data_IF_601906943606
#
_entry.id   IF_601906943606
#
_cell.length_a   1.000
_cell.length_b   1.000
_cell.length_c   1.000
_cell.angle_alpha   90.00
_cell.angle_beta   90.00
_cell.angle_gamma   90.00
#
_symmetry.space_group_name_H-M   'P 1'
#
loop_
_entity.id
_entity.type
_entity.pdbx_description
1 polymer ?
#
# COMPACT_ATOMS: atom_id res chain seq x y z
N UNK A 1 -16.62 -11.48 10.75
CA UNK A 1 -16.08 -9.69 10.17
C UNK A 1 -14.34 -10.01 10.92
N UNK A 2 -13.53 -9.29 10.34
CA UNK A 2 -12.17 -9.81 11.12
C UNK A 2 -11.83 -8.48 11.42
N UNK A 3 -10.73 -8.79 12.64
CA UNK A 3 -10.50 -6.76 13.36
C UNK A 3 -9.38 -6.76 12.30
N UNK A 4 -9.29 -5.79 12.51
CA UNK A 4 -7.61 -5.28 11.61
C UNK A 4 -6.85 -4.56 12.78
N UNK A 5 -5.63 -4.74 12.65
CA UNK A 5 -4.22 -4.24 13.12
C UNK A 5 -4.24 -3.17 13.65
N UNK A 6 -4.63 -2.17 12.59
CA UNK A 6 -4.44 -0.79 12.70
C UNK A 6 -5.83 -0.23 13.84
N UNK A 7 -6.50 -1.08 14.14
CA UNK A 7 -7.99 -0.59 14.86
C UNK A 7 -7.18 0.26 15.89
N UNK A 8 -6.02 -0.80 16.76
CA UNK A 8 -5.52 -0.45 18.36
C UNK A 8 -4.99 1.25 18.05
N UNK A 9 -4.26 1.55 16.74
CA UNK A 9 -3.31 2.68 16.43
C UNK A 9 -4.28 3.78 16.19
N UNK A 10 -5.74 3.83 15.43
CA UNK A 10 -6.72 4.16 15.41
C UNK A 10 -7.02 4.71 16.91
N UNK A 11 -7.62 3.95 17.64
CA UNK A 11 -7.99 4.45 18.51
C UNK A 11 -7.35 5.19 19.51
N UNK A 12 -5.97 4.48 19.35
CA UNK A 12 -4.88 5.67 19.88
C UNK A 12 -4.67 7.24 19.40
N UNK A 13 -4.27 7.59 18.20
CA UNK A 13 -5.00 8.93 17.62
C UNK A 13 -6.23 9.62 18.14
N UNK A 14 -7.30 9.34 18.38
CA UNK A 14 -8.02 9.60 18.20
C UNK A 14 -8.22 10.41 19.90
N UNK A 15 -7.17 10.43 20.67
CA UNK A 15 -6.75 10.99 21.84
C UNK A 15 -6.13 12.42 21.63
N UNK A 16 -5.84 12.68 20.17
CA UNK A 16 -5.26 13.51 19.96
C UNK A 16 -5.58 14.55 18.83
N UNK A 17 -6.12 14.42 18.23
CA UNK A 17 -6.95 14.51 16.89
C UNK A 17 -8.71 14.82 16.49
N UNK A 18 -9.03 16.32 16.55
CA UNK A 18 -10.42 16.55 16.70
C UNK A 18 -11.10 15.58 14.72
N UNK A 19 -9.94 15.52 14.32
CA UNK A 19 -10.14 14.96 12.44
C UNK A 19 -9.08 13.19 12.25
N UNK A 20 -9.89 12.18 12.39
CA UNK A 20 -9.08 11.00 11.50
C UNK A 20 -9.49 10.83 9.95
N UNK A 21 -8.56 10.91 9.42
CA UNK A 21 -8.56 10.75 7.85
C UNK A 21 -8.03 8.88 7.76
N UNK A 22 -9.12 8.03 6.83
CA UNK A 22 -8.86 6.58 6.62
C UNK A 22 -8.53 6.87 5.31
N UNK A 23 -7.61 6.62 4.33
CA UNK A 23 -7.20 6.20 2.93
C UNK A 23 -6.97 5.23 2.65
N UNK A 24 -6.69 5.00 1.18
CA UNK A 24 -6.64 3.88 0.56
C UNK A 24 -6.81 3.08 -0.14
N UNK A 25 -6.92 1.77 -1.03
CA UNK A 25 -7.45 1.43 -2.10
C UNK A 25 -8.67 1.30 -1.84
N UNK A 26 -9.30 1.33 -3.48
CA UNK A 26 -11.05 0.59 -3.21
C UNK A 26 -10.94 -0.74 -2.39
N UNK A 27 -12.32 -1.29 -1.67
CA UNK A 27 -12.46 -2.64 -1.36
C UNK A 27 -11.06 -2.86 -0.24
N UNK A 28 -10.43 -1.76 0.30
CA UNK A 28 -9.41 -2.16 1.41
C UNK A 28 -10.12 -2.57 2.68
N UNK A 29 -11.35 -2.07 2.90
CA UNK A 29 -12.24 -1.80 3.82
C UNK A 29 -12.05 -0.85 5.24
N UNK A 30 -11.78 0.90 4.50
CA UNK A 30 -11.93 1.58 5.05
C UNK A 30 -13.51 1.69 5.64
N UNK A 31 -14.51 1.78 5.47
CA UNK A 31 -15.88 2.02 5.41
C UNK A 31 -16.04 1.18 6.86
N UNK A 32 -15.83 0.00 7.05
CA UNK A 32 -16.29 -1.28 7.21
C UNK A 32 -15.24 -1.08 8.69
N UNK A 33 -13.96 -0.17 8.67
CA UNK A 33 -12.96 -0.16 9.94
C UNK A 33 -13.82 0.94 10.56
N UNK A 34 -14.16 1.77 9.52
CA UNK A 34 -14.51 2.63 10.59
C UNK A 34 -15.56 2.60 11.18
N UNK A 35 -17.24 1.95 10.76
CA UNK A 35 -18.45 1.48 11.36
C UNK A 35 -17.57 0.46 12.08
N UNK A 36 -17.07 -0.35 11.88
CA UNK A 36 -16.73 -1.11 13.75
C UNK A 36 -16.00 -0.54 14.69
N UNK A 37 -15.37 0.46 14.28
CA UNK A 37 -14.79 0.97 15.22
C UNK A 37 -15.05 2.06 15.85
N UNK A 38 -16.75 2.48 15.57
CA UNK A 38 -17.17 4.12 15.85
C UNK A 38 -18.43 3.38 15.68
N UNK A 39 -19.31 2.52 15.86
CA UNK A 39 -20.41 2.16 16.10
C UNK A 39 -22.04 3.04 16.19
N UNK A 40 -21.53 4.09 16.83
CA UNK A 40 -22.27 5.35 17.57
C UNK A 40 -22.74 6.39 16.90
N UNK A 41 -21.29 6.27 15.74
CA UNK A 41 -21.03 7.53 15.07
C UNK A 41 -22.12 7.75 13.91
N UNK A 42 -22.92 9.30 13.55
CA UNK A 42 -23.63 9.55 12.36
C UNK A 42 -23.47 9.44 11.21
N UNK A 43 -23.56 7.93 10.56
CA UNK A 43 -22.59 7.30 9.08
C UNK A 43 -23.82 8.56 7.85
N UNK A 44 -22.70 9.05 7.20
CA UNK A 44 -23.18 10.19 6.31
C UNK A 44 -21.94 9.55 4.79
N UNK A 45 -23.19 8.81 3.86
CA UNK A 45 -22.21 8.60 2.69
C UNK A 45 -22.77 9.10 1.55
N UNK A 46 -21.43 9.59 0.67
CA UNK A 46 -21.26 10.87 -0.21
C UNK A 46 -21.29 9.85 -1.42
N UNK A 47 -21.48 8.71 -1.42
CA UNK A 47 -21.99 7.88 -2.90
C UNK A 47 -23.19 8.45 -3.26
N UNK A 48 -23.94 8.46 -1.95
CA UNK A 48 -25.37 9.11 -1.75
C UNK A 48 -25.39 10.54 -2.99
N UNK A 49 -26.49 10.79 -3.67
CA UNK A 49 -26.96 11.73 -4.15
C UNK A 49 -27.40 12.90 -3.57
N UNK A 50 -28.12 12.39 -2.67
CA UNK A 50 -28.89 13.32 -1.76
C UNK A 50 -27.95 14.17 -0.97
N UNK A 51 -27.60 13.29 0.20
CA UNK A 51 -26.40 13.41 0.94
C UNK A 51 -25.27 14.51 0.84
N UNK A 52 -24.81 14.39 -1.32
CA UNK A 52 -23.72 14.45 -1.60
C UNK A 52 -24.61 15.73 -2.18
N UNK A 53 -25.83 16.28 -2.54
CA UNK A 53 -26.33 16.94 -2.80
C UNK A 53 -25.70 18.58 -1.73
N UNK A 54 -26.65 17.57 -0.29
CA UNK A 54 -26.23 18.60 0.90
C UNK A 54 -24.79 19.13 1.25
N UNK A 55 -24.07 18.17 1.36
CA UNK A 55 -23.25 18.80 1.28
C UNK A 55 -22.35 20.11 0.64
N UNK A 56 -22.85 19.97 -0.52
CA UNK A 56 -22.41 21.19 -1.72
C UNK A 56 -23.27 22.15 -1.39
N UNK A 57 -24.28 22.46 -1.06
CA UNK A 57 -25.49 23.28 -1.14
C UNK A 57 -25.57 23.34 0.05
N UNK A 58 -25.44 23.12 0.93
CA UNK A 58 -25.78 23.62 2.66
C UNK A 58 -25.15 22.25 3.84
N UNK A 59 -23.65 22.57 3.94
CA UNK A 59 -23.15 21.63 4.35
C UNK A 59 -22.98 21.95 5.90
N UNK A 60 -23.56 23.35 6.56
CA UNK A 60 -24.04 23.47 7.54
C UNK A 60 -25.57 22.23 8.27
N UNK A 61 -26.15 22.36 7.72
CA UNK A 61 -27.48 21.64 7.76
C UNK A 61 -26.88 20.32 8.13
N UNK A 62 -26.16 19.27 7.60
CA UNK A 62 -25.93 18.23 7.92
C UNK A 62 -25.22 17.84 9.09
N UNK A 63 -24.50 18.79 9.68
CA UNK A 63 -24.00 19.00 10.93
C UNK A 63 -24.51 19.86 11.93
N UNK A 64 -26.10 19.64 11.79
CA UNK A 64 -27.26 20.90 12.56
C UNK A 64 -27.04 20.51 13.92
N UNK A 65 -26.58 18.92 14.54
CA UNK A 65 -26.39 18.52 15.87
C UNK A 65 -24.70 18.61 15.93
N UNK A 66 -23.70 19.95 16.18
CA UNK A 66 -22.45 20.59 15.75
C UNK A 66 -22.27 19.28 17.57
N UNK A 67 -22.99 18.72 17.95
CA UNK A 67 -22.19 18.18 19.28
C UNK A 67 -22.07 16.39 19.08
N UNK A 68 -22.53 15.94 18.20
CA UNK A 68 -22.85 14.93 17.36
C UNK A 68 -21.16 14.19 16.21
N UNK A 69 -20.97 13.04 16.72
CA UNK A 69 -19.79 12.41 16.19
C UNK A 69 -20.24 11.91 14.73
N UNK A 70 -19.20 12.14 13.97
CA UNK A 70 -19.32 11.94 12.44
C UNK A 70 -18.60 10.75 11.38
N UNK A 71 -19.10 10.12 10.94
CA UNK A 71 -18.36 9.15 10.01
C UNK A 71 -18.98 9.58 8.36
N UNK A 72 -17.76 10.75 7.63
CA UNK A 72 -18.22 10.85 6.55
C UNK A 72 -17.13 10.22 5.20
N UNK A 73 -18.21 9.36 4.96
CA UNK A 73 -17.35 8.53 3.22
C UNK A 73 -17.34 9.12 2.61
N UNK A 74 -16.41 8.36 1.44
CA UNK A 74 -16.08 9.05 0.37
C UNK A 74 -16.37 10.28 0.23
N UNK A 75 -15.30 11.22 0.89
CA UNK A 75 -15.09 12.43 0.94
C UNK A 75 -14.76 13.34 0.06
N UNK A 76 -13.89 12.80 -1.17
CA UNK A 76 -13.51 12.73 -2.33
C UNK A 76 -14.67 13.44 -3.53
N UNK A 77 -16.01 13.09 -3.38
CA UNK A 77 -17.14 13.81 -4.10
C UNK A 77 -17.62 15.10 -3.76
N UNK A 78 -17.29 15.56 -2.23
CA UNK A 78 -17.45 16.54 -1.70
C UNK A 78 -16.52 17.39 -1.27
N UNK A 79 -15.26 17.76 -1.62
CA UNK A 79 -13.83 18.24 -0.64
C UNK A 79 -14.43 19.73 -0.23
N UNK A 80 -15.03 20.71 -0.30
CA UNK A 80 -15.40 21.46 -0.19
C UNK A 80 -16.28 21.66 1.27
N UNK A 81 -16.97 20.97 1.64
CA UNK A 81 -17.48 20.19 3.24
C UNK A 81 -16.05 19.79 3.95
N UNK A 82 -15.16 20.13 4.05
CA UNK A 82 -13.67 19.84 4.50
C UNK A 82 -13.63 20.96 5.27
N UNK A 83 -13.92 22.67 4.73
CA UNK A 83 -13.87 24.08 5.29
C UNK A 83 -15.13 24.03 6.42
N UNK A 84 -15.97 23.53 6.15
CA UNK A 84 -17.13 23.43 7.16
C UNK A 84 -16.66 22.43 8.33
N UNK A 85 -16.20 21.30 8.09
CA UNK A 85 -16.00 20.02 9.40
C UNK A 85 -14.87 20.65 9.93
N UNK A 86 -13.76 21.92 9.28
CA UNK A 86 -12.69 22.42 9.93
C UNK A 86 -13.67 23.57 11.43
N UNK A 87 -14.38 24.27 10.70
CA UNK A 87 -15.06 25.26 11.37
C UNK A 87 -15.63 25.16 12.53
N UNK A 88 -16.45 23.30 12.35
CA UNK A 88 -17.20 22.99 13.35
C UNK A 88 -15.89 22.57 14.51
N UNK A 89 -15.14 21.91 13.92
CA UNK A 89 -14.10 20.79 14.54
C UNK A 89 -13.24 22.24 15.55
N UNK A 90 -13.50 23.36 15.48
CA UNK A 90 -12.34 24.16 16.06
C UNK A 90 -13.54 25.11 16.76
N UNK A 91 -14.62 25.07 16.86
CA UNK A 91 -15.53 25.67 17.68
C UNK A 91 -15.77 24.87 18.63
N UNK A 92 -16.17 23.26 18.84
CA UNK A 92 -16.44 22.49 19.28
C UNK A 92 -15.17 21.80 20.20
N UNK A 93 -14.05 21.73 19.75
CA UNK A 93 -13.04 21.04 20.23
C UNK A 93 -13.06 19.93 20.98
N UNK A 94 -13.65 18.87 20.66
CA UNK A 94 -13.72 17.58 21.34
C UNK A 94 -13.00 16.87 20.12
N UNK A 95 -12.22 15.38 20.80
CA UNK A 95 -11.79 14.79 20.53
C UNK A 95 -12.41 13.73 19.44
N UNK A 96 -11.25 13.67 18.47
CA UNK A 96 -12.44 13.01 17.02
C UNK A 96 -13.67 12.80 16.83
N UNK A 97 -13.99 14.15 16.66
CA UNK A 97 -15.45 14.61 15.86
C UNK A 97 -15.58 13.97 14.58
N UNK A 98 -14.50 13.85 13.74
CA UNK A 98 -14.94 13.70 12.61
C UNK A 98 -14.24 11.87 12.25
N UNK A 99 -14.49 11.41 11.52
CA UNK A 99 -13.94 10.24 10.52
C UNK A 99 -13.86 10.57 9.58
N UNK A 100 -13.27 10.80 8.28
CA UNK A 100 -13.03 10.79 7.19
C UNK A 100 -12.96 9.49 6.46
N UNK A 101 -13.29 9.06 5.00
CA UNK A 101 -12.79 7.90 4.50
C UNK A 101 -12.57 8.81 3.07
N UNK A 102 -12.03 7.92 2.50
CA UNK A 102 -11.89 8.07 0.96
C UNK A 102 -10.81 7.00 0.50
N UNK A 103 -10.54 6.33 -1.07
CA UNK A 103 -10.11 6.03 -1.46
C UNK A 103 -8.73 6.37 -2.71
N UNK A 104 -9.28 8.15 -2.79
CA UNK A 104 -7.67 8.77 -3.64
C UNK A 104 -6.54 9.75 -2.63
N UNK A 105 -5.59 8.85 -2.83
CA UNK A 105 -4.78 9.72 -2.25
C UNK A 105 -4.26 10.59 -2.62
N UNK A 106 -4.36 11.33 -3.94
CA UNK A 106 -3.89 12.56 -4.38
C UNK A 106 -4.37 13.83 -4.39
N UNK A 107 -5.38 13.56 -4.66
CA UNK A 107 -7.06 14.61 -4.90
C UNK A 107 -6.84 14.57 -3.62
N UNK A 108 -7.14 14.19 -2.10
CA UNK A 108 -7.24 13.91 -0.72
C UNK A 108 -6.01 14.73 -0.34
N UNK A 109 -5.01 14.55 0.07
CA UNK A 109 -3.86 15.29 0.46
C UNK A 109 -3.68 16.66 0.25
N UNK A 110 -4.44 16.97 -1.25
CA UNK A 110 -4.05 19.08 -1.58
C UNK A 110 -5.31 19.21 -0.75
N UNK A 111 -6.68 18.71 -0.81
CA UNK A 111 -7.69 19.22 0.03
C UNK A 111 -7.49 19.24 1.48
N UNK A 112 -6.75 18.03 2.30
CA UNK A 112 -7.03 18.18 3.33
C UNK A 112 -5.61 19.13 3.64
N UNK A 113 -4.63 18.94 3.31
CA UNK A 113 -3.44 20.05 3.45
C UNK A 113 -3.55 21.74 3.14
N UNK A 114 -4.74 21.93 2.55
CA UNK A 114 -5.45 23.10 2.28
C UNK A 114 -6.14 23.75 3.80
N UNK A 115 -7.05 22.93 3.64
CA UNK A 115 -8.37 22.57 5.16
C UNK A 115 -7.98 22.46 6.15
N UNK A 116 -7.32 21.19 6.38
CA UNK A 116 -7.45 20.87 7.50
C UNK A 116 -6.00 20.29 8.16
N UNK A 117 -4.72 21.06 7.75
CA UNK A 117 -3.55 21.24 8.05
C UNK A 117 -3.24 20.95 9.84
N UNK A 118 -2.77 20.30 10.71
CA UNK A 118 -2.69 20.36 11.86
C UNK A 118 -3.56 19.71 13.16
N UNK A 119 -4.86 19.57 11.85
CA UNK A 119 -6.14 19.24 12.31
C UNK A 119 -6.62 17.66 12.62
N UNK A 120 -6.58 17.09 11.35
CA UNK A 120 -6.03 15.65 10.64
C UNK A 120 -4.96 14.86 10.81
N UNK A 121 -5.21 13.67 11.49
CA UNK A 121 -4.36 12.48 11.36
C UNK A 121 -5.31 11.60 10.24
N UNK A 122 -3.59 11.30 9.28
CA UNK A 122 -4.08 10.91 8.34
C UNK A 122 -3.75 8.96 8.25
N UNK A 123 -4.27 8.28 7.64
CA UNK A 123 -3.93 7.08 7.83
C UNK A 123 -4.07 6.02 6.76
N UNK A 124 -3.39 5.08 6.19
CA UNK A 124 -3.67 4.18 5.00
C UNK A 124 -3.78 3.23 5.51
N UNK A 125 -4.97 2.40 5.21
CA UNK A 125 -5.58 1.06 5.34
C UNK A 125 -5.38 0.58 3.92
N UNK A 126 -4.17 -0.35 3.72
CA UNK A 126 -4.08 -1.39 2.17
C UNK A 126 -4.95 -2.58 2.92
N UNK A 127 -5.07 -3.46 2.11
CA UNK A 127 -5.59 -4.78 2.52
C UNK A 127 -5.01 -6.05 3.61
N UNK A 128 -5.88 -6.28 3.59
CA UNK A 128 -5.30 -7.53 4.65
C UNK A 128 -3.83 -7.63 4.88
N UNK A 129 -3.49 -7.56 5.73
CA UNK A 129 -2.12 -8.31 6.33
C UNK A 129 -1.99 -9.60 6.15
N UNK A 130 -0.75 -10.56 5.97
CA UNK A 130 -0.58 -11.88 6.18
C UNK A 130 -1.39 -12.34 7.15
N UNK A 131 -1.33 -12.01 8.73
CA UNK A 131 -1.86 -12.33 9.79
C UNK A 131 -3.17 -12.01 9.85
N UNK A 132 -4.16 -10.62 9.44
CA UNK A 132 -5.36 -10.69 8.86
C UNK A 132 -6.24 -11.74 8.10
N UNK A 133 -5.86 -11.54 7.05
CA UNK A 133 -5.70 -12.62 6.24
C UNK A 133 -5.90 -14.35 6.40
N UNK A 134 -5.24 -14.53 7.26
CA UNK A 134 -4.93 -16.27 7.11
C UNK A 134 -4.46 -16.88 8.46
N UNK A 135 -5.60 -15.99 9.85
CA UNK A 135 -5.07 -16.28 10.89
C UNK A 135 -5.23 -17.43 11.66
N UNK A 136 -5.81 -18.87 11.22
CA UNK A 136 -6.39 -20.24 11.66
C UNK A 136 -5.26 -20.62 10.75
N UNK A 137 -5.37 -21.11 9.66
CA UNK A 137 -4.65 -22.00 8.38
C UNK A 137 -3.74 -21.50 8.05
N UNK A 138 -2.27 -22.45 7.72
CA UNK A 138 -1.23 -22.18 7.33
C UNK A 138 -1.78 -22.47 5.72
N UNK A 139 -1.90 -21.51 5.06
CA UNK A 139 -2.04 -21.33 3.16
C UNK A 139 -0.34 -21.46 3.16
N UNK A 140 -0.53 -22.05 2.15
CA UNK A 140 0.82 -22.48 1.43
C UNK A 140 0.73 -20.58 0.72
N UNK A 141 2.57 -20.65 0.63
CA UNK A 141 3.36 -19.33 0.31
C UNK A 141 2.06 -18.85 -1.22
N UNK A 142 1.84 -20.12 -2.52
CA UNK A 142 1.39 -19.87 -3.27
C UNK A 142 0.21 -19.16 -3.75
N UNK A 143 -0.59 -20.24 -2.66
CA UNK A 143 -1.62 -20.14 -2.37
C UNK A 143 -1.91 -18.53 -1.35
N UNK A 144 -1.09 -17.66 -1.20
CA UNK A 144 -1.16 -16.23 -0.55
C UNK A 144 -1.09 -15.65 -1.56
N UNK A 145 0.17 -15.53 -2.56
CA UNK A 145 0.67 -14.98 -3.63
C UNK A 145 -0.62 -14.91 -4.50
N UNK A 146 -0.81 -15.77 -4.92
CA UNK A 146 -1.51 -16.11 -6.09
C UNK A 146 -3.23 -15.45 -5.70
N UNK A 147 -3.68 -15.93 -4.71
CA UNK A 147 -5.08 -15.22 -4.35
C UNK A 147 -5.00 -13.91 -3.42
N UNK A 148 -3.96 -13.42 -3.27
CA UNK A 148 -3.73 -11.98 -2.74
C UNK A 148 -4.68 -11.70 -1.79
N UNK A 149 -4.73 -10.06 -1.14
CA UNK A 149 -5.04 -9.94 0.32
C UNK A 149 -6.70 -9.20 0.26
N UNK A 150 -7.22 -9.00 -0.47
CA UNK A 150 -8.26 -7.89 -0.80
C UNK A 150 -9.37 -8.56 0.20
N UNK A 151 -10.37 -7.85 0.66
CA UNK A 151 -10.86 -8.57 1.90
C UNK A 151 -12.04 -9.01 1.40
N UNK A 152 -12.64 -8.64 0.28
CA UNK A 152 -13.80 -9.29 -0.34
C UNK A 152 -13.37 -10.69 -0.96
N UNK A 153 -12.43 -10.44 -1.35
CA UNK A 153 -12.19 -11.80 -2.64
C UNK A 153 -11.65 -12.91 -1.15
N UNK A 154 -11.43 -12.28 -0.02
CA UNK A 154 -11.34 -13.22 1.14
C UNK A 154 -12.28 -14.01 1.99
N UNK A 155 -13.24 -12.68 2.73
CA UNK A 155 -14.13 -13.24 3.04
C UNK A 155 -15.35 -13.56 2.36
N UNK A 156 -15.67 -13.51 1.01
CA UNK A 156 -16.59 -14.10 0.19
C UNK A 156 -16.01 -15.72 -0.48
N UNK A 157 -14.81 -15.77 0.06
CA UNK A 157 -14.03 -16.99 -0.75
C UNK A 157 -14.53 -16.73 -2.15
N UNK A 158 -14.17 -15.58 -3.21
CA UNK A 158 -14.36 -14.96 -4.68
C UNK A 158 -13.32 -16.17 -5.50
N UNK A 159 -13.56 -16.65 -6.41
CA UNK A 159 -12.39 -17.28 -7.07
C UNK A 159 -11.72 -16.05 -7.57
N UNK A 160 -10.20 -15.66 -7.89
CA UNK A 160 -9.35 -14.90 -8.20
C UNK A 160 -9.29 -14.67 -9.34
N UNK A 161 -9.20 -15.11 -10.29
CA UNK A 161 -9.32 -14.55 -11.66
C UNK A 161 -10.82 -14.07 -11.78
N UNK A 162 -11.79 -14.63 -11.43
CA UNK A 162 -13.28 -13.62 -11.33
C UNK A 162 -13.24 -12.35 -10.72
N UNK A 163 -12.24 -11.97 -9.70
CA UNK A 163 -12.09 -11.28 -9.16
C UNK A 163 -11.64 -10.00 -9.44
N UNK A 164 -10.52 -10.43 -9.57
CA UNK A 164 -9.39 -9.01 -10.61
C UNK A 164 -9.79 -8.76 -12.00
N UNK A 165 -10.25 -9.81 -13.23
CA UNK A 165 -11.17 -9.24 -14.12
C UNK A 165 -12.14 -8.39 -14.17
N UNK A 166 -13.06 -8.91 -12.61
CA UNK A 166 -14.15 -7.77 -12.88
C UNK A 166 -13.46 -6.78 -11.75
N UNK A 167 -12.78 -7.00 -11.21
CA UNK A 167 -11.69 -5.24 -10.80
C UNK A 167 -11.39 -4.46 -11.45
N UNK A 168 -10.38 -5.11 -12.25
CA UNK A 168 -9.50 -4.05 -13.50
C UNK A 168 -10.55 -3.64 -14.68
N UNK A 169 -12.27 -4.25 -14.59
CA UNK A 169 -12.88 -3.63 -15.63
C UNK A 169 -13.91 -2.38 -14.75
N UNK A 170 -14.24 -3.10 -13.82
CA UNK A 170 -15.03 -2.02 -13.41
C UNK A 170 -14.66 -0.78 -12.68
N UNK A 171 -13.65 -1.09 -12.41
CA UNK A 171 -12.98 -0.11 -10.98
C UNK A 171 -11.91 0.72 -11.70
N UNK A 172 -10.84 0.09 -12.32
CA UNK A 172 -9.66 0.30 -12.70
C UNK A 172 -9.88 1.20 -13.53
N UNK A 173 -10.45 0.51 -14.81
CA UNK A 173 -10.34 1.16 -16.32
C UNK A 173 -11.74 2.54 -15.77
N UNK A 174 -12.34 2.48 -15.08
CA UNK A 174 -13.56 3.32 -15.43
C UNK A 174 -12.92 4.38 -14.17
N UNK A 175 -12.30 4.63 -12.65
CA UNK A 175 -11.62 5.47 -12.17
C UNK A 175 -10.04 6.12 -12.62
N UNK A 176 -9.36 5.17 -13.53
CA UNK A 176 -8.32 5.99 -13.74
C UNK A 176 -8.76 6.78 -15.28
N UNK A 177 -10.16 6.73 -15.86
CA UNK A 177 -10.35 7.34 -16.58
C UNK A 177 -10.67 8.55 -16.01
N UNK A 178 -11.36 9.17 -14.80
CA UNK A 178 -11.46 10.44 -14.52
C UNK A 178 -10.51 10.76 -13.54
N UNK A 179 -8.77 10.04 -13.37
CA UNK A 179 -8.17 10.56 -13.12
C UNK A 179 -7.35 11.33 -13.65
N UNK A 180 -6.91 10.67 -14.99
CA UNK A 180 -6.22 11.31 -16.17
C UNK A 180 -7.44 10.98 -17.89
N UNK A 181 -6.94 12.05 -18.23
CA UNK A 181 -7.32 12.01 -19.64
C UNK A 181 -7.11 10.86 -21.16
N UNK A 182 -7.04 9.81 -20.56
CA UNK A 182 -6.87 8.27 -21.14
C UNK A 182 -8.07 8.27 -22.14
N UNK A 183 -6.91 8.87 -23.61
CA UNK A 183 -7.95 8.59 -24.56
C UNK A 183 -7.91 7.04 -25.09
N UNK A 184 -7.08 6.35 -24.54
CA UNK A 184 -7.12 4.74 -25.10
C UNK A 184 -6.86 4.06 -24.06
N UNK A 185 -7.82 3.25 -23.30
CA UNK A 185 -7.63 2.12 -22.89
C UNK A 185 -7.27 0.98 -22.80
N UNK A 186 -6.84 0.60 -24.02
CA UNK A 186 -6.38 -0.77 -24.53
C UNK A 186 -4.68 -0.80 -24.50
N UNK A 187 -4.53 0.61 -24.34
CA UNK A 187 -2.83 1.24 -24.47
C UNK A 187 -2.48 1.18 -23.22
N UNK A 188 -3.58 1.14 -22.07
CA UNK A 188 -3.37 1.97 -20.40
C UNK A 188 -3.71 0.18 -19.62
N UNK A 189 -4.33 -0.80 -20.37
CA UNK A 189 -4.98 -2.05 -20.49
C UNK A 189 -2.71 -2.85 -20.48
N UNK A 190 -2.56 -2.69 -21.52
CA UNK A 190 -1.18 -3.49 -22.07
C UNK A 190 0.00 -2.42 -21.04
N UNK A 191 -0.24 -1.43 -20.81
CA UNK A 191 0.78 -0.42 -19.81
C UNK A 191 0.31 -1.29 -18.45
N UNK A 192 -0.60 -1.45 -17.78
CA UNK A 192 -0.58 -2.04 -16.74
C UNK A 192 -0.09 -3.85 -16.62
N UNK A 193 -0.14 -4.58 -17.49
CA UNK A 193 -0.06 -5.73 -17.73
C UNK A 193 1.80 -5.64 -18.01
N UNK A 194 2.30 -4.75 -18.86
CA UNK A 194 3.70 -4.55 -18.78
C UNK A 194 4.43 -4.08 -17.17
N UNK A 195 3.53 -3.44 -16.58
CA UNK A 195 3.90 -3.25 -15.05
C UNK A 195 4.46 -4.11 -14.67
N UNK A 196 3.27 -5.17 -14.23
CA UNK A 196 2.88 -6.30 -13.24
C UNK A 196 4.42 -7.36 -13.86
N UNK A 197 4.74 -7.31 -15.61
CA UNK A 197 5.59 -8.30 -15.77
C UNK A 197 7.23 -7.42 -15.39
N UNK A 198 7.03 -5.75 -14.50
CA UNK A 198 8.45 -5.52 -13.72
C UNK A 198 8.41 -5.10 -12.41
N UNK A 199 7.41 -5.80 -11.92
CA UNK A 199 7.52 -5.71 -10.58
C UNK A 199 8.62 -6.33 -9.58
N UNK A 200 9.09 -5.66 -8.72
CA UNK A 200 10.47 -6.10 -8.43
C UNK A 200 11.98 -5.70 -9.15
N UNK A 201 11.14 -4.80 -10.43
CA UNK A 201 12.25 -4.76 -11.02
C UNK A 201 12.52 -2.86 -10.99
N UNK A 202 13.56 -2.17 -11.83
CA UNK A 202 14.03 -1.20 -11.67
C UNK A 202 13.38 -0.47 -12.99
N UNK A 203 12.68 0.75 -12.69
CA UNK A 203 11.80 1.14 -14.23
C UNK A 203 12.57 1.80 -14.93
N UNK A 204 11.93 1.46 -16.16
CA UNK A 204 12.77 2.41 -17.29
C UNK A 204 11.52 2.76 -18.12
N UNK A 205 10.98 4.36 -18.23
CA UNK A 205 10.07 4.47 -18.51
C UNK A 205 10.03 5.14 -20.22
N UNK A 206 11.12 4.88 -20.03
CA UNK A 206 11.56 5.17 -21.86
C UNK A 206 10.92 3.55 -22.59
N UNK A 207 11.45 2.45 -22.08
CA UNK A 207 11.73 1.19 -22.66
C UNK A 207 9.80 0.96 -22.14
N UNK A 208 9.00 1.57 -21.42
CA UNK A 208 8.01 0.88 -21.55
C UNK A 208 6.95 1.96 -22.74
N UNK A 209 7.59 3.49 -22.41
CA UNK A 209 6.71 3.77 -23.59
C UNK A 209 7.10 3.89 -25.05
N UNK A 210 8.34 3.03 -25.11
CA UNK A 210 8.54 2.49 -26.85
C UNK A 210 7.63 1.67 -27.03
N UNK A 211 7.21 0.49 -26.34
CA UNK A 211 7.05 -1.09 -26.14
C UNK A 211 4.90 -0.44 -26.28
N UNK A 212 4.99 0.54 -25.80
CA UNK A 212 3.27 0.74 -25.93
C UNK A 212 3.20 1.73 -27.35
N UNK A 213 3.73 2.79 -27.51
CA UNK A 213 4.14 3.31 -28.81
C UNK A 213 3.25 4.97 -28.38
N UNK A 214 3.76 5.43 -26.75
CA UNK A 214 3.40 6.53 -26.35
C UNK A 214 4.67 7.55 -25.98
N UNK A 215 4.56 8.75 -25.44
CA UNK A 215 5.50 9.45 -25.05
C UNK A 215 5.79 9.16 -23.16
N UNK A 216 7.25 9.27 -23.04
CA UNK A 216 7.66 9.42 -21.86
C UNK A 216 6.86 10.03 -20.57
N UNK A 217 6.28 11.29 -21.33
CA UNK A 217 5.62 11.74 -20.04
C UNK A 217 4.23 11.32 -19.98
N UNK A 218 3.45 10.85 -20.71
CA UNK A 218 2.51 9.64 -20.47
C UNK A 218 2.85 8.57 -19.75
N UNK A 219 3.51 7.66 -19.76
CA UNK A 219 4.03 7.09 -18.65
C UNK A 219 4.37 7.80 -17.59
N UNK A 220 4.81 8.67 -17.37
CA UNK A 220 5.00 8.93 -16.34
C UNK A 220 3.71 9.71 -15.43
N UNK A 221 3.05 10.06 -16.22
CA UNK A 221 1.48 10.30 -15.61
C UNK A 221 0.48 8.91 -15.42
N UNK A 222 0.40 8.17 -16.16
CA UNK A 222 -0.05 7.17 -15.70
C UNK A 222 0.55 6.17 -14.68
N UNK A 223 1.86 6.27 -14.32
CA UNK A 223 2.84 5.81 -12.95
C UNK A 223 2.32 6.92 -12.16
N UNK A 224 2.05 7.81 -12.01
CA UNK A 224 1.23 8.57 -11.02
C UNK A 224 0.21 8.49 -10.89
N UNK A 225 -0.87 8.22 -11.70
CA UNK A 225 -1.98 7.52 -11.52
C UNK A 225 -2.19 6.17 -11.03
N UNK A 226 -1.49 5.60 -11.11
CA UNK A 226 -1.01 3.67 -10.29
C UNK A 226 -0.82 4.03 -9.17
N UNK A 227 0.17 4.89 -8.95
CA UNK A 227 0.72 4.90 -7.44
C UNK A 227 -0.16 5.38 -6.74
N UNK A 228 -1.03 6.70 -6.72
CA UNK A 228 -1.94 7.42 -5.97
C UNK A 228 -3.36 6.86 -6.18
N UNK A 229 -3.75 5.51 -6.57
CA UNK A 229 -4.90 4.65 -6.67
C UNK A 229 -4.30 3.18 -6.23
N UNK A 230 -3.07 3.38 -5.35
CA UNK A 230 -2.58 2.53 -4.28
C UNK A 230 -2.60 1.18 -5.48
N UNK A 231 -1.76 0.88 -6.73
CA UNK A 231 -2.00 -0.29 -7.83
C UNK A 231 -0.45 -0.29 -7.36
N UNK A 232 0.58 0.41 -7.38
CA UNK A 232 1.75 0.45 -7.57
C UNK A 232 2.63 1.08 -6.83
N UNK A 233 3.72 0.90 -5.89
CA UNK A 233 4.45 1.21 -5.08
C UNK A 233 6.10 1.36 -5.61
N UNK A 234 6.49 2.75 -5.76
CA UNK A 234 7.61 2.85 -6.70
C UNK A 234 8.66 3.36 -5.16
N UNK A 235 9.50 2.22 -5.08
CA UNK A 235 10.50 2.28 -4.05
C UNK A 235 11.86 2.71 -4.13
N UNK A 236 12.07 3.77 -4.08
CA UNK A 236 13.19 4.40 -4.28
C UNK A 236 14.46 4.04 -3.96
N UNK A 237 15.54 4.47 -4.20
CA UNK A 237 16.82 3.90 -3.88
C UNK A 237 17.42 5.14 -2.92
N UNK A 238 18.07 3.99 -2.08
CA UNK A 238 19.02 4.50 -0.98
C UNK A 238 19.73 5.31 -1.19
N UNK A 239 20.03 6.65 -0.89
CA UNK A 239 21.23 7.70 -1.22
C UNK A 239 20.93 8.74 0.25
N UNK A 240 23.00 8.88 0.47
CA UNK A 240 23.20 9.93 1.72
C UNK A 240 22.72 11.41 0.86
N UNK A 241 22.38 11.88 -0.02
CA UNK A 241 22.54 12.83 -0.99
C UNK A 241 20.94 13.04 -1.13
N UNK A 242 19.95 13.59 -0.52
CA UNK A 242 18.56 13.44 -1.23
C UNK A 242 18.51 14.01 -2.60
N UNK A 243 18.88 14.88 -3.15
CA UNK A 243 18.93 15.04 -4.41
C UNK A 243 19.40 14.42 -5.43
N UNK A 244 20.19 13.32 -5.21
CA UNK A 244 21.11 12.15 -5.92
C UNK A 244 19.75 11.26 -5.70
N UNK A 245 18.71 11.10 -4.87
CA UNK A 245 17.99 10.37 -4.38
C UNK A 245 16.72 10.67 -5.60
N UNK A 246 16.18 11.96 -5.82
CA UNK A 246 15.01 11.89 -6.68
C UNK A 246 15.48 11.91 -8.32
N UNK A 247 16.99 11.76 -8.81
CA UNK A 247 17.15 11.45 -10.15
C UNK A 247 16.94 10.23 -10.40
N UNK A 248 17.50 8.97 -9.62
CA UNK A 248 17.54 7.58 -9.55
C UNK A 248 16.37 6.76 -10.09
N UNK A 249 16.43 6.00 -10.83
CA UNK A 249 15.20 5.29 -11.31
C UNK A 249 14.12 4.18 -9.67
N UNK A 250 13.50 4.53 -9.50
CA UNK A 250 12.89 3.41 -8.41
C UNK A 250 12.82 2.07 -8.88
N UNK A 251 12.34 1.02 -8.42
CA UNK A 251 12.07 -0.14 -8.13
C UNK A 251 10.26 0.05 -8.01
N UNK A 252 9.79 -0.86 -9.05
CA UNK A 252 8.55 -0.76 -9.39
C UNK A 252 7.73 -2.60 -8.42
N UNK A 253 6.66 -2.32 -7.69
CA UNK A 253 5.95 -3.16 -7.10
C UNK A 253 4.60 -3.16 -7.20
N UNK A 254 3.77 -3.77 -7.08
CA UNK A 254 2.89 -4.12 -6.45
C UNK A 254 2.28 -4.13 -5.38
N UNK A 255 0.79 -3.19 -4.96
CA UNK A 255 0.92 -3.36 -3.22
C UNK A 255 -0.05 -4.99 -3.37
N UNK A 256 -0.62 -5.74 -4.31
CA UNK A 256 -1.10 -6.73 -4.36
C UNK A 256 -0.84 -7.58 -4.86
N UNK A 257 -0.21 -8.83 -5.00
CA UNK A 257 0.16 -9.82 -5.89
C UNK A 257 -1.02 -10.57 -6.53
N UNK A 258 -1.84 -11.30 -5.96
CA UNK A 258 -3.10 -11.26 -6.75
C UNK A 258 -3.48 -10.72 -7.80
N UNK A 259 -3.60 -9.55 -7.56
CA UNK A 259 -3.77 -8.12 -9.21
C UNK A 259 -2.36 -8.50 -10.31
N UNK A 260 -1.27 -8.55 -9.56
CA UNK A 260 0.16 -9.06 -10.46
C UNK A 260 -0.30 -10.23 -11.40
N UNK A 261 -0.50 -11.32 -10.57
CA UNK A 261 -0.63 -12.53 -11.19
C UNK A 261 -1.50 -12.30 -12.28
N UNK A 262 -2.57 -11.91 -11.93
CA UNK A 262 -4.13 -12.05 -13.14
C UNK A 262 -3.67 -11.09 -13.95
N UNK A 263 -2.52 -10.44 -14.03
CA UNK A 263 -2.27 -9.45 -14.86
C UNK A 263 -1.34 -9.66 -16.02
N UNK A 264 -0.63 -11.11 -15.18
CA UNK A 264 0.22 -11.85 -15.76
C UNK A 264 -0.04 -13.15 -16.19
N UNK A 265 -1.63 -13.22 -16.76
CA UNK A 265 -2.02 -14.43 -17.27
C UNK A 265 -1.98 -15.67 -16.51
N UNK A 266 -1.38 -16.01 -14.65
CA UNK A 266 -1.19 -16.66 -14.13
C UNK A 266 -2.95 -17.01 -13.56
N UNK A 267 -2.97 -18.11 -13.68
CA UNK A 267 -4.38 -18.61 -13.58
C UNK A 267 -4.20 -19.43 -12.30
N UNK A 268 -3.72 -20.25 -12.03
CA UNK A 268 -3.41 -21.06 -10.63
C UNK A 268 -2.23 -20.97 -9.97
N UNK A 269 -2.07 -21.88 -8.93
CA UNK A 269 -1.07 -22.38 -7.96
C UNK A 269 0.30 -22.42 -8.70
N UNK A 270 -0.28 -23.64 -9.56
CA UNK A 270 0.63 -24.07 -10.41
C UNK A 270 1.62 -23.82 -10.89
N UNK A 271 0.68 -22.99 -11.94
CA UNK A 271 1.34 -21.87 -13.01
C UNK A 271 2.36 -20.96 -12.33
N UNK A 272 1.84 -20.37 -11.30
CA UNK A 272 2.65 -19.25 -10.21
C UNK A 272 3.84 -20.28 -9.99
N UNK A 273 3.82 -21.57 -9.41
CA UNK A 273 5.05 -22.29 -9.00
C UNK A 273 5.84 -22.09 -10.08
N UNK A 274 5.47 -22.17 -11.70
CA UNK A 274 6.80 -22.44 -12.74
C UNK A 274 7.21 -21.04 -13.18
N UNK A 275 6.23 -20.15 -13.25
CA UNK A 275 6.57 -19.00 -13.64
C UNK A 275 7.79 -18.31 -13.57
N UNK A 276 8.30 -17.29 -14.69
CA UNK A 276 9.83 -17.33 -14.51
C UNK A 276 9.84 -15.93 -12.98
N UNK A 277 8.68 -15.19 -12.88
CA UNK A 277 8.37 -14.37 -12.17
C UNK A 277 8.03 -14.34 -10.73
N UNK A 278 7.60 -15.73 -10.40
CA UNK A 278 7.77 -16.04 -9.11
C UNK A 278 8.71 -15.87 -8.34
N UNK A 279 10.21 -15.19 -7.84
CA UNK A 279 10.54 -14.44 -7.30
C UNK A 279 10.47 -13.41 -7.38
N UNK A 280 10.06 -12.44 -8.07
CA UNK A 280 9.53 -10.98 -8.18
C UNK A 280 8.72 -10.90 -7.58
N UNK A 281 7.46 -12.10 -7.77
CA UNK A 281 6.56 -12.00 -7.07
C UNK A 281 6.16 -12.22 -5.62
N UNK A 282 7.35 -12.76 -5.32
CA UNK A 282 7.70 -13.30 -3.67
C UNK A 282 8.28 -12.17 -2.85
N UNK A 283 9.01 -11.36 -3.48
CA UNK A 283 9.71 -10.17 -3.60
C UNK A 283 8.55 -9.04 -3.01
N UNK A 284 8.22 -9.07 -4.07
CA UNK A 284 6.64 -8.10 -4.40
C UNK A 284 5.65 -7.75 -3.11
N UNK A 285 5.39 -9.71 -2.71
CA UNK A 285 4.46 -9.81 -1.84
C UNK A 285 5.38 -9.46 -0.17
N UNK A 286 6.82 -9.86 -0.20
CA UNK A 286 6.93 -9.80 1.31
C UNK A 286 7.33 -8.01 0.82
N UNK A 287 7.48 -7.17 0.16
CA UNK A 287 7.58 -5.70 0.58
C UNK A 287 5.87 -5.25 0.53
N UNK A 288 5.29 -5.76 0.76
CA UNK A 288 3.51 -5.58 0.44
C UNK A 288 3.39 -5.53 1.97
N UNK A 289 3.49 -6.57 2.48
CA UNK A 289 3.64 -7.10 4.02
C UNK A 289 4.33 -6.03 4.97
N UNK A 290 5.49 -5.83 4.55
CA UNK A 290 6.32 -4.36 4.92
C UNK A 290 5.56 -3.05 5.60
N UNK A 291 5.15 -2.84 4.14
CA UNK A 291 4.56 -1.72 4.37
C UNK A 291 3.47 -1.89 4.85
N UNK A 292 2.10 -2.98 5.11
CA UNK A 292 1.25 -2.68 5.67
C UNK A 292 1.66 -3.08 7.51
N UNK A 293 3.20 -3.61 7.23
CA UNK A 293 3.06 -3.44 9.00
C UNK A 293 3.58 -1.95 9.23
N UNK A 294 4.02 -1.38 8.77
CA UNK A 294 4.11 0.32 8.74
C UNK A 294 3.14 1.02 8.88
N UNK A 295 2.04 1.32 7.76
CA UNK A 295 0.79 1.32 7.87
C UNK A 295 -0.01 1.24 9.12
N UNK A 296 -0.62 -0.05 9.16
CA UNK A 296 -1.46 -0.75 10.59
C UNK A 296 -0.80 0.24 11.91
N UNK A 297 0.67 0.65 11.86
CA UNK A 297 0.86 1.61 13.04
C UNK A 297 0.74 3.06 12.46
N UNK A 298 0.36 3.55 11.80
CA UNK A 298 0.75 5.00 11.43
C UNK A 298 1.77 5.45 11.12
N UNK A 299 2.69 4.47 10.94
CA UNK A 299 4.35 5.07 10.47
C UNK A 299 4.36 4.89 8.86
N UNK A 300 4.64 6.30 8.80
CA UNK A 300 5.37 6.15 7.63
C UNK A 300 7.04 5.19 6.83
N UNK A 301 6.27 4.15 6.12
CA UNK A 301 7.38 3.68 5.99
C UNK A 301 8.60 4.04 5.47
N UNK A 302 9.98 3.87 6.19
CA UNK A 302 11.49 4.31 6.26
C UNK A 302 12.18 3.09 5.20
N UNK A 303 11.68 2.97 3.73
CA UNK A 303 12.13 2.05 3.15
C UNK A 303 12.82 2.64 1.82
N UNK A 304 13.83 1.62 1.60
CA UNK A 304 14.61 2.14 0.59
C UNK A 304 15.29 0.87 -0.23
N UNK A 305 15.72 0.38 -1.07
CA UNK A 305 16.54 -0.26 -1.72
C UNK A 305 18.09 0.02 -2.11
N UNK A 306 19.31 -0.68 -1.54
CA UNK A 306 20.34 -0.57 -2.22
C UNK A 306 20.92 -0.87 -3.48
N UNK A 307 21.46 -0.12 -4.23
CA UNK A 307 22.38 -0.37 -5.56
C UNK A 307 23.57 0.42 -5.82
N UNK A 308 24.93 -0.31 -5.58
CA UNK A 308 25.97 0.25 -6.62
C UNK A 308 26.31 -0.03 -8.16
N UNK A 309 27.16 0.94 -8.45
CA UNK A 309 27.41 0.66 -9.89
C UNK A 309 28.05 -0.50 -10.17
N UNK A 310 28.49 -1.30 -8.84
CA UNK A 310 29.40 -2.37 -9.38
C UNK A 310 28.47 -3.84 -9.06
N UNK A 311 27.28 -3.72 -9.13
CA UNK A 311 26.11 -4.64 -8.97
C UNK A 311 25.95 -5.20 -7.91
N UNK A 312 25.90 -5.13 -6.31
CA UNK A 312 25.50 -5.10 -5.56
C UNK A 312 24.21 -4.32 -5.23
N UNK A 313 23.32 -5.31 -4.86
CA UNK A 313 22.20 -4.67 -4.72
C UNK A 313 21.44 -5.27 -3.53
N UNK A 314 20.87 -4.73 -2.31
CA UNK A 314 20.01 -5.26 -1.25
C UNK A 314 18.76 -4.80 -1.62
N UNK A 315 17.84 -5.90 -2.00
CA UNK A 315 16.21 -5.32 -1.97
C UNK A 315 15.12 -4.45 -1.37
N UNK A 316 15.74 -4.76 0.19
CA UNK A 316 14.54 -3.73 1.17
C UNK A 316 16.39 -2.98 2.27
N UNK A 317 15.63 -1.78 2.26
CA UNK A 317 16.21 -1.34 3.53
C UNK A 317 15.93 -0.97 4.49
N UNK A 318 15.70 -1.06 5.64
CA UNK A 318 14.98 -0.22 6.68
C UNK A 318 15.34 0.54 7.90
N UNK A 319 15.39 1.76 7.09
CA UNK A 319 16.13 3.03 8.57
C UNK A 319 14.95 2.64 9.77
N UNK A 320 15.82 2.63 10.99
CA UNK A 320 15.66 2.97 12.16
C UNK A 320 16.22 3.80 13.27
N UNK A 321 16.01 4.84 13.58
CA UNK A 321 17.07 5.81 13.90
C UNK A 321 18.56 5.88 13.37
N UNK A 322 19.76 5.26 13.86
CA UNK A 322 20.97 5.84 13.14
C UNK A 322 21.45 4.71 12.68
N UNK A 323 20.64 3.48 12.66
CA UNK A 323 20.91 2.14 11.72
C UNK A 323 19.98 2.04 10.85
N UNK A 324 20.53 1.32 9.66
CA UNK A 324 20.09 0.86 8.56
C UNK A 324 20.21 -0.84 8.72
N UNK A 325 19.00 -1.34 8.40
CA UNK A 325 18.56 -2.90 8.52
C UNK A 325 18.74 -3.46 6.93
N UNK A 326 19.01 -4.03 6.12
CA UNK A 326 19.12 -4.96 5.10
C UNK A 326 18.51 -5.72 5.15
N UNK A 327 17.52 -5.95 4.42
CA UNK A 327 16.91 -7.17 4.41
C UNK A 327 16.40 -7.78 2.76
N UNK A 328 17.54 -8.84 2.51
CA UNK A 328 17.38 -9.66 1.34
C UNK A 328 16.71 -10.63 1.12
N UNK A 329 15.67 -11.01 0.02
CA UNK A 329 14.34 -11.28 -0.42
C UNK A 329 14.51 -12.47 -1.17
N UNK A 330 14.31 -14.02 -0.68
CA UNK A 330 14.62 -15.25 -1.49
C UNK A 330 13.47 -15.83 -1.69
N UNK A 331 12.71 -16.40 -2.51
CA UNK A 331 11.84 -17.37 -2.66
C UNK A 331 12.22 -18.90 -2.62
N UNK A 332 13.32 -18.92 -2.21
CA UNK A 332 13.70 -20.24 -2.42
C UNK A 332 13.22 -20.68 -0.56
N UNK A 333 13.09 -22.29 -0.95
CA UNK A 333 11.95 -22.60 0.48
C UNK A 333 13.65 -23.32 1.36
N UNK A 334 14.94 -23.25 1.00
CA UNK A 334 15.88 -23.65 1.45
C UNK A 334 17.08 -22.69 1.29
N UNK A 335 17.62 -21.66 2.67
CA UNK A 335 18.70 -20.91 2.22
C UNK A 335 20.35 -21.82 1.79
N UNK A 336 20.73 -21.15 0.96
CA UNK A 336 22.47 -21.58 0.47
C UNK A 336 23.19 -20.44 0.63
N UNK A 337 24.48 -20.80 0.88
CA UNK A 337 25.16 -20.02 0.39
C UNK A 337 25.20 -18.55 -0.07
N UNK A 338 25.08 -18.44 -1.16
CA UNK A 338 25.05 -17.14 -2.36
C UNK A 338 24.06 -16.59 -1.20
N UNK A 339 22.87 -16.73 -1.20
CA UNK A 339 22.43 -15.59 -0.58
C UNK A 339 23.11 -14.48 0.24
N UNK A 340 24.21 -14.81 1.31
CA UNK A 340 24.60 -14.48 2.06
C UNK A 340 25.82 -13.20 1.27
N UNK A 341 26.34 -13.27 -0.48
CA UNK A 341 27.11 -12.22 -1.26
C UNK A 341 26.77 -11.15 -0.63
N UNK A 342 25.48 -10.48 -1.44
CA UNK A 342 25.30 -9.14 -1.41
C UNK A 342 25.40 -8.47 0.48
N UNK A 343 24.52 -8.93 1.05
CA UNK A 343 25.01 -8.75 2.72
C UNK A 343 26.37 -8.81 3.03
N UNK A 344 27.53 -9.06 2.61
CA UNK A 344 28.93 -9.39 2.88
C UNK A 344 29.40 -8.77 1.97
N UNK A 345 29.17 -7.74 1.31
CA UNK A 345 30.03 -6.87 0.69
C UNK A 345 29.24 -5.56 1.39
N UNK A 346 27.57 -5.58 1.41
CA UNK A 346 27.44 -4.19 2.36
C UNK A 346 28.01 -4.16 3.54
N UNK A 347 28.34 -5.31 4.33
CA UNK A 347 28.91 -5.01 5.43
C UNK A 347 29.98 -4.71 5.09
N UNK A 348 31.25 -4.62 4.52
CA UNK A 348 32.15 -3.38 4.37
C UNK A 348 31.94 -2.16 3.87
N UNK A 349 31.07 -1.92 3.71
CA UNK A 349 30.67 -0.19 3.71
C UNK A 349 30.62 0.44 5.20
N UNK A 350 30.90 1.21 5.06
CA UNK A 350 30.75 2.94 5.96
C UNK A 350 29.22 3.20 6.44
N UNK A 351 28.69 2.34 5.65
CA UNK A 351 27.44 2.59 6.60
C UNK A 351 27.05 2.00 8.08
N UNK A 352 25.66 2.38 8.97
CA UNK A 352 25.90 2.09 10.08
C UNK A 352 24.57 1.10 9.72
N UNK A 353 24.88 -0.40 9.65
CA UNK A 353 24.31 -1.15 9.46
C UNK A 353 23.75 -1.80 10.84
N UNK A 354 22.18 -2.13 11.32
CA UNK A 354 21.92 -2.81 11.79
C UNK A 354 22.38 -4.48 11.48
N UNK A 355 21.63 -5.43 12.26
CA UNK A 355 22.01 -7.11 12.18
C UNK A 355 20.77 -6.92 10.97
N UNK A 356 22.11 -7.73 9.52
CA UNK A 356 20.72 -8.12 8.38
C UNK A 356 20.30 -8.93 8.83
N UNK A 357 19.55 -9.39 7.44
CA UNK A 357 18.38 -10.19 7.43
C UNK A 357 17.79 -10.86 5.80
N UNK A 358 17.75 -12.07 6.09
CA UNK A 358 17.46 -13.00 4.97
C UNK A 358 15.78 -13.41 5.28
N UNK A 359 14.72 -13.18 4.33
CA UNK A 359 13.11 -12.97 4.35
C UNK A 359 13.57 -14.02 3.20
N UNK A 360 12.82 -15.63 3.48
CA UNK A 360 12.86 -16.44 2.28
C UNK A 360 11.60 -17.29 2.51
N UNK A 361 11.22 -17.84 1.65
CA UNK A 361 10.26 -18.95 1.33
C UNK A 361 10.10 -20.22 2.48
N UNK A 362 10.56 -20.61 3.29
CA UNK A 362 10.27 -21.37 4.30
C UNK A 362 10.09 -20.99 5.50
N UNK A 363 9.42 -22.00 6.51
CA UNK A 363 9.22 -21.68 7.76
C UNK A 363 10.01 -21.97 9.08
N UNK A 364 11.01 -21.78 8.92
CA UNK A 364 11.63 -21.66 10.35
C UNK A 364 12.73 -20.16 10.16
N UNK A 365 12.55 -19.58 11.15
CA UNK A 365 13.34 -18.46 11.83
C UNK A 365 14.77 -18.72 12.56
N UNK A 366 15.48 -18.66 12.54
CA UNK A 366 16.96 -18.47 13.21
C UNK A 366 17.53 -17.45 12.78
N UNK A 367 18.95 -17.06 14.00
CA UNK A 367 20.20 -16.51 13.10
C UNK A 367 21.76 -16.90 13.61
N UNK A 368 22.55 -16.48 12.86
CA UNK A 368 23.81 -16.82 12.98
C UNK A 368 24.62 -15.57 13.02
N UNK A 369 26.22 -15.84 12.78
CA UNK A 369 26.70 -14.78 13.17
C UNK A 369 26.54 -13.40 12.15
N UNK A 370 26.22 -13.89 10.61
CA UNK A 370 26.03 -12.62 9.55
C UNK A 370 24.51 -12.14 9.54
N UNK A 371 23.63 -13.01 9.58
CA UNK A 371 22.41 -12.74 9.70
C UNK A 371 21.23 -13.29 10.37
N UNK A 372 20.16 -13.06 10.46
CA UNK A 372 18.87 -13.57 10.97
C UNK A 372 18.19 -14.12 9.81
N UNK A 373 17.89 -14.93 9.71
CA UNK A 373 16.63 -16.16 8.84
C UNK A 373 15.43 -15.91 9.09
N UNK A 374 14.48 -15.20 8.34
CA UNK A 374 13.12 -15.46 8.40
C UNK A 374 12.92 -16.02 7.79
N UNK A 375 11.31 -16.73 8.34
CA UNK A 375 10.53 -17.68 7.29
C UNK A 375 9.42 -16.50 7.01
N UNK A 376 8.99 -16.41 5.89
CA UNK A 376 7.86 -15.34 5.28
C UNK A 376 6.84 -15.41 6.36
N UNK A 377 6.67 -16.43 7.26
CA UNK A 377 4.98 -16.23 7.83
C UNK A 377 5.82 -15.44 9.37
N UNK A 378 6.80 -15.62 9.68
CA UNK A 378 7.31 -14.94 10.92
C UNK A 378 7.51 -13.23 10.66
N UNK A 379 7.44 -12.92 9.41
CA UNK A 379 8.07 -11.03 8.86
C UNK A 379 7.87 -10.12 10.05
N UNK A 380 6.14 -10.48 10.09
CA UNK A 380 5.99 -9.42 11.02
C UNK A 380 6.33 -9.60 12.61
N UNK A 381 6.29 -10.49 13.21
CA UNK A 381 6.69 -10.90 14.84
C UNK A 381 8.74 -10.45 14.12
N UNK A 382 9.26 -10.47 13.53
CA UNK A 382 10.63 -10.12 13.19
C UNK A 382 10.97 -8.20 13.22
N UNK A 383 9.71 -7.77 12.37
CA UNK A 383 10.00 -6.57 12.04
C UNK A 383 9.78 -5.90 13.54
N UNK A 384 8.81 -6.43 14.49
CA UNK A 384 8.01 -6.02 15.49
C UNK A 384 9.96 -5.80 16.72
N UNK A 385 10.68 -6.67 16.59
CA UNK A 385 12.08 -6.64 16.71
C UNK A 385 13.01 -5.64 16.93
N UNK A 386 12.72 -5.37 15.43
CA UNK A 386 13.41 -3.97 15.32
C UNK A 386 13.39 -2.85 15.98
#
# INVERSE_FOLDING_TARGET
MVKREMQDHLLHLCKGFPIITITGPRQSGKTTLAKMTFPDYYYLDLENLNTRRAAKEDPYSLFANKQADYIVDEFQYAPELLSTIKSISDEVQKETQFILTGSNQFTLMKDISQSLAGRSAIMELLPFSLQEAYPKEKQSLNTCIFRGFYPRLLVHNIEPTVFYDSYIRTYLQRDIRLLSNIQNLDDFTRFLSLCAGRTGSLLNKESLANEIGVDSKTIGNWLSVLQTSYIIYLLKPWQKNISKRLIKSPKLYFYDTGLACNLLQIRNETDLANHPLRGNLFETFILSEVLKFFHNRCIQPPLSFYRESNGTEIDLLIEKGNLIYPLEIKSASVINNSFYRNILKLSKSNLPLGKARIVYGGNQTWENDICKHIGWQDLSSSLTLL
#
